data_IF_741206875014
#
_entry.id   IF_741206875014
#
_cell.length_a   1.000
_cell.length_b   1.000
_cell.length_c   1.000
_cell.angle_alpha   90.00
_cell.angle_beta   90.00
_cell.angle_gamma   90.00
#
_symmetry.space_group_name_H-M   'P 1'
#
loop_
_entity.id
_entity.type
_entity.pdbx_description
1 polymer ?
#
# COMPACT_ATOMS: atom_id res chain seq x y z
N UNK A 1 -4.10 3.26 59.25
CA UNK A 1 -4.89 2.86 58.21
C UNK A 1 -6.12 3.58 57.53
N UNK A 2 -7.12 3.49 58.32
CA UNK A 2 -7.86 4.47 57.96
C UNK A 2 -7.72 5.68 57.31
N UNK A 3 -6.67 6.35 57.82
CA UNK A 3 -6.19 8.29 57.05
C UNK A 3 -5.81 7.65 55.66
N UNK A 4 -5.32 6.42 55.74
CA UNK A 4 -4.25 6.46 54.51
C UNK A 4 -5.32 5.87 53.17
N UNK A 5 -6.29 4.71 53.82
CA UNK A 5 -7.42 4.40 52.75
C UNK A 5 -8.29 5.65 52.34
N UNK A 6 -8.32 6.55 53.35
CA UNK A 6 -9.14 7.93 52.63
C UNK A 6 -7.91 8.62 51.52
N UNK A 7 -7.00 9.11 51.75
CA UNK A 7 -6.13 9.54 51.37
C UNK A 7 -5.96 9.25 49.69
N UNK A 8 -6.10 7.60 49.57
CA UNK A 8 -6.16 6.70 48.40
C UNK A 8 -7.29 6.74 47.90
N UNK A 9 -8.56 6.65 48.58
CA UNK A 9 -9.35 6.94 48.17
C UNK A 9 -9.90 8.38 47.12
N UNK A 10 -9.16 9.46 48.02
CA UNK A 10 -9.60 11.02 47.30
C UNK A 10 -8.50 11.47 46.23
N UNK A 11 -6.96 10.01 46.23
CA UNK A 11 -6.27 10.20 45.05
C UNK A 11 -7.22 9.72 43.86
N UNK A 12 -7.75 8.59 43.82
CA UNK A 12 -8.46 7.88 42.89
C UNK A 12 -9.68 8.38 42.26
N UNK A 13 -10.36 8.62 43.49
CA UNK A 13 -11.60 10.47 42.79
C UNK A 13 -10.93 11.50 41.95
N UNK A 14 -9.49 11.79 42.38
CA UNK A 14 -9.18 12.71 41.51
C UNK A 14 -8.86 12.35 39.83
N UNK A 15 -8.60 10.87 39.87
CA UNK A 15 -8.17 10.93 38.33
C UNK A 15 -9.45 9.77 38.00
N UNK A 16 -10.78 9.68 38.45
CA UNK A 16 -12.27 10.11 37.66
C UNK A 16 -11.82 11.25 36.92
N UNK A 17 -11.54 11.59 36.06
CA UNK A 17 -11.62 12.41 35.35
C UNK A 17 -13.11 11.86 34.83
N UNK A 18 -14.18 12.67 34.21
CA UNK A 18 -15.14 11.83 33.70
C UNK A 18 -14.81 10.72 32.26
N UNK A 19 -14.73 9.29 32.76
CA UNK A 19 -14.91 8.81 31.58
C UNK A 19 -15.36 9.34 30.63
N UNK A 20 -14.72 9.12 29.40
CA UNK A 20 -15.15 9.62 28.38
C UNK A 20 -16.43 8.54 27.82
N UNK A 21 -18.07 8.92 28.30
CA UNK A 21 -18.67 7.90 27.65
C UNK A 21 -18.99 8.17 26.36
N UNK A 22 -18.29 8.83 25.79
CA UNK A 22 -18.41 9.24 24.29
C UNK A 22 -18.36 7.69 23.08
N UNK A 23 -19.18 7.36 22.52
CA UNK A 23 -18.84 6.86 21.77
C UNK A 23 -17.48 7.02 20.69
N UNK A 24 -16.52 5.63 20.80
CA UNK A 24 -15.63 5.80 19.67
C UNK A 24 -15.57 7.07 18.36
N UNK A 25 -16.79 6.81 17.51
CA UNK A 25 -17.45 7.30 16.48
C UNK A 25 -18.06 8.72 16.55
N UNK A 26 -17.75 9.03 18.31
CA UNK A 26 -18.39 10.62 18.64
C UNK A 26 -16.79 11.39 18.62
N UNK A 27 -15.38 10.89 18.91
CA UNK A 27 -14.62 11.83 19.23
C UNK A 27 -14.50 12.80 17.50
N UNK A 28 -14.11 14.09 18.47
CA UNK A 28 -14.21 15.04 16.95
C UNK A 28 -13.17 14.74 16.34
N UNK A 29 -12.11 14.00 16.60
CA UNK A 29 -11.39 13.22 15.59
C UNK A 29 -11.62 12.44 14.34
N UNK A 30 -12.53 11.20 14.41
CA UNK A 30 -13.03 10.55 13.51
C UNK A 30 -14.42 11.28 12.88
N UNK A 31 -14.94 11.98 13.51
CA UNK A 31 -15.69 13.14 13.28
C UNK A 31 -15.30 13.86 11.79
N UNK A 32 -14.36 14.79 12.34
CA UNK A 32 -13.40 15.39 11.23
C UNK A 32 -13.49 14.96 10.42
N UNK A 33 -12.53 13.21 10.47
CA UNK A 33 -11.85 12.54 9.25
C UNK A 33 -13.19 11.87 8.21
N UNK A 34 -14.42 11.97 8.87
CA UNK A 34 -15.18 11.34 8.40
C UNK A 34 -16.05 12.36 7.66
N UNK A 35 -16.01 13.35 7.92
CA UNK A 35 -16.59 14.82 7.05
C UNK A 35 -15.57 14.99 5.79
N UNK A 36 -14.11 14.77 5.92
CA UNK A 36 -13.54 15.35 5.38
C UNK A 36 -13.07 14.36 4.33
N UNK A 37 -13.91 12.63 4.71
CA UNK A 37 -13.78 11.95 3.75
C UNK A 37 -15.25 11.86 2.46
N UNK A 38 -15.94 12.40 3.24
CA UNK A 38 -17.38 12.83 2.60
C UNK A 38 -17.32 13.98 1.65
N UNK A 39 -17.12 15.00 2.11
CA UNK A 39 -16.66 15.96 1.04
C UNK A 39 -15.64 15.84 0.02
N UNK A 40 -14.37 15.25 0.49
CA UNK A 40 -13.69 14.51 -0.92
C UNK A 40 -14.26 14.00 -2.03
N UNK A 41 -15.12 12.89 -1.75
CA UNK A 41 -15.63 11.66 -2.43
C UNK A 41 -17.16 12.64 -3.18
N UNK A 42 -17.38 13.32 -2.81
CA UNK A 42 -18.56 15.12 -3.04
C UNK A 42 -17.93 15.31 -4.13
N UNK A 43 -17.11 16.28 -4.34
CA UNK A 43 -15.99 17.03 -5.07
C UNK A 43 -15.46 15.99 -6.37
N UNK A 44 -15.40 14.67 -5.91
CA UNK A 44 -14.85 13.76 -7.03
C UNK A 44 -15.92 13.41 -7.76
N UNK A 45 -17.24 13.06 -7.23
CA UNK A 45 -18.41 13.16 -7.74
C UNK A 45 -18.92 14.02 -8.82
N UNK A 46 -18.88 15.13 -8.56
CA UNK A 46 -18.58 16.52 -9.16
C UNK A 46 -17.92 17.02 -10.23
N UNK A 47 -16.27 16.03 -9.55
CA UNK A 47 -15.48 16.23 -11.27
C UNK A 47 -15.85 15.62 -11.96
N UNK A 48 -15.77 13.94 -11.50
CA UNK A 48 -15.56 13.15 -12.66
C UNK A 48 -17.32 12.60 -13.05
N UNK A 49 -18.39 13.45 -12.77
CA UNK A 49 -19.50 13.04 -13.15
C UNK A 49 -20.37 12.07 -11.99
N UNK A 50 -21.48 11.99 -11.59
CA UNK A 50 -22.35 11.14 -11.36
C UNK A 50 -22.27 9.57 -11.37
N UNK A 51 -20.93 8.75 -11.04
CA UNK A 51 -20.78 7.33 -11.79
C UNK A 51 -22.32 6.72 -12.03
N UNK A 52 -23.58 6.99 -11.25
CA UNK A 52 -24.93 6.08 -11.18
C UNK A 52 -25.66 6.29 -12.55
N UNK A 53 -25.33 7.05 -13.10
CA UNK A 53 -25.87 7.78 -14.41
C UNK A 53 -25.26 7.06 -15.75
N UNK A 54 -24.21 6.31 -15.63
CA UNK A 54 -23.09 5.73 -16.52
C UNK A 54 -23.59 5.15 -17.13
N UNK A 55 -24.09 4.13 -18.35
CA UNK A 55 -24.37 3.54 -18.88
C UNK A 55 -23.68 2.39 -19.27
N UNK A 56 -22.50 2.38 -18.69
CA UNK A 56 -21.43 0.86 -19.21
C UNK A 56 -21.62 0.03 -18.16
N UNK A 57 -21.22 -1.01 -18.75
CA UNK A 57 -21.50 -2.85 -18.35
C UNK A 57 -20.16 -3.10 -16.95
N UNK A 58 -19.49 -2.04 -17.19
CA UNK A 58 -17.96 -1.90 -16.77
C UNK A 58 -18.12 -1.78 -14.99
N UNK A 59 -17.13 -2.09 -14.40
CA UNK A 59 -17.05 -2.40 -13.20
C UNK A 59 -16.04 -1.01 -12.59
N UNK A 60 -16.64 0.01 -12.19
CA UNK A 60 -15.74 1.71 -11.91
C UNK A 60 -15.36 1.50 -10.74
N UNK A 61 -13.74 2.29 -10.34
CA UNK A 61 -13.55 2.61 -9.09
C UNK A 61 -14.09 3.74 -9.08
N UNK A 62 -14.57 4.36 -7.86
CA UNK A 62 -16.02 5.42 -7.04
C UNK A 62 -14.92 6.95 -7.63
N UNK A 63 -13.84 6.51 -6.64
CA UNK A 63 -12.24 7.90 -6.51
C UNK A 63 -11.93 8.16 -8.01
N UNK A 64 -11.75 7.26 -8.92
CA UNK A 64 -10.82 7.57 -9.95
C UNK A 64 -11.55 7.05 -11.20
N UNK A 65 -12.64 6.79 -11.08
CA UNK A 65 -13.12 6.25 -12.45
C UNK A 65 -12.53 5.17 -13.37
N UNK A 66 -11.50 4.58 -12.49
CA UNK A 66 -10.69 3.34 -13.44
C UNK A 66 -11.88 2.55 -13.68
N UNK A 67 -11.32 1.55 -14.38
CA UNK A 67 -11.70 0.15 -14.92
C UNK A 67 -11.14 -0.80 -13.56
N UNK A 68 -12.39 -1.22 -13.21
CA UNK A 68 -11.46 -2.87 -12.45
C UNK A 68 -10.72 -3.55 -13.41
N UNK A 69 -9.68 -4.57 -12.92
CA UNK A 69 -9.20 -5.42 -13.59
C UNK A 69 -10.01 -6.59 -13.65
N UNK A 70 -10.07 -7.30 -15.01
CA UNK A 70 -10.61 -8.43 -15.81
C UNK A 70 -11.26 -9.49 -14.00
N UNK A 71 -9.82 -9.78 -13.35
CA UNK A 71 -9.83 -11.04 -12.76
C UNK A 71 -11.17 -10.64 -11.42
N UNK A 72 -10.77 -9.12 -10.87
CA UNK A 72 -11.94 -8.77 -10.29
C UNK A 72 -13.49 -8.58 -10.67
N UNK A 73 -13.79 -8.41 -11.59
CA UNK A 73 -14.90 -8.67 -12.37
C UNK A 73 -15.29 -9.66 -12.37
N UNK A 74 -14.55 -10.74 -12.98
CA UNK A 74 -15.11 -12.31 -13.26
C UNK A 74 -15.07 -13.26 -11.55
N UNK A 75 -14.53 -12.35 -10.71
CA UNK A 75 -14.77 -12.95 -9.34
C UNK A 75 -16.05 -12.28 -8.39
N UNK A 76 -16.15 -10.87 -9.22
CA UNK A 76 -17.46 -10.62 -8.36
C UNK A 76 -18.86 -10.85 -8.98
N UNK A 77 -18.69 -11.33 -10.40
CA UNK A 77 -19.64 -11.51 -11.17
C UNK A 77 -19.85 -13.47 -10.95
N UNK A 78 -18.86 -14.10 -9.96
CA UNK A 78 -19.14 -15.58 -9.96
C UNK A 78 -19.39 -15.72 -8.19
N UNK A 79 -19.33 -14.34 -7.55
CA UNK A 79 -19.07 -15.12 -6.03
C UNK A 79 -20.45 -15.55 -4.99
N UNK A 80 -21.52 -14.83 -5.94
CA UNK A 80 -22.68 -15.71 -5.29
C UNK A 80 -22.35 -17.61 -5.28
N UNK A 81 -22.17 -17.83 -6.98
CA UNK A 81 -21.95 -18.97 -7.23
C UNK A 81 -21.03 -19.67 -6.29
N UNK A 82 -19.83 -19.01 -6.26
CA UNK A 82 -18.97 -19.94 -5.46
C UNK A 82 -19.22 -19.69 -3.59
N UNK A 83 -19.94 -19.22 -3.49
CA UNK A 83 -20.71 -18.94 -1.94
C UNK A 83 -21.32 -19.99 -1.76
N UNK A 84 -22.79 -20.46 -3.40
CA UNK A 84 -23.17 -21.27 -3.06
C UNK A 84 -23.09 -22.68 -3.24
N UNK A 85 -21.85 -23.01 -3.83
CA UNK A 85 -20.68 -24.42 -3.83
C UNK A 85 -20.30 -25.00 -2.56
N UNK A 86 -19.52 -23.80 -2.13
CA UNK A 86 -19.45 -24.20 -0.51
C UNK A 86 -20.38 -23.89 0.40
N UNK A 87 -21.06 -23.92 0.31
CA UNK A 87 -22.10 -24.28 1.15
C UNK A 87 -22.94 -25.40 1.22
N UNK A 88 -23.37 -26.05 -0.31
CA UNK A 88 -23.37 -27.03 -0.27
C UNK A 88 -22.79 -28.52 -0.24
N UNK A 89 -21.67 -27.84 -0.44
CA UNK A 89 -20.07 -28.66 -0.02
C UNK A 89 -20.31 -29.20 1.61
N UNK A 90 -20.20 -27.77 2.34
CA UNK A 90 -20.26 -28.02 3.95
C UNK A 90 -21.40 -28.69 3.80
N UNK A 91 -22.41 -28.89 3.74
CA UNK A 91 -23.50 -29.43 3.99
C UNK A 91 -23.19 -31.09 4.22
N UNK A 92 -22.65 -31.09 2.49
CA UNK A 92 -22.92 -32.63 2.38
C UNK A 92 -21.38 -33.82 3.50
N UNK A 93 -20.45 -32.58 3.34
CA UNK A 93 -18.90 -33.17 4.29
C UNK A 93 -19.31 -33.36 5.70
N UNK A 94 -19.94 -32.34 6.23
CA UNK A 94 -20.54 -32.73 7.42
C UNK A 94 -21.29 -32.90 8.20
N UNK A 95 -22.92 -32.63 7.11
CA UNK A 95 -24.32 -33.34 8.00
C UNK A 95 -24.88 -34.88 7.21
N UNK A 96 -24.01 -34.47 5.96
CA UNK A 96 -24.86 -36.30 4.94
C UNK A 96 -23.51 -36.92 5.43
N UNK A 97 -22.81 -36.74 4.89
CA UNK A 97 -20.95 -37.77 5.08
C UNK A 97 -20.72 -38.01 6.50
N UNK A 98 -20.60 -36.91 6.85
CA UNK A 98 -20.00 -36.57 8.16
C UNK A 98 -18.63 -37.26 8.46
N UNK A 99 -17.74 -36.51 7.16
CA UNK A 99 -16.84 -36.92 6.91
C UNK A 99 -15.74 -36.28 7.31
N UNK A 100 -15.94 -34.57 7.86
CA UNK A 100 -15.40 -33.94 8.34
C UNK A 100 -16.15 -33.04 9.60
N UNK A 101 -15.29 -32.88 10.71
CA UNK A 101 -16.08 -32.55 12.17
C UNK A 101 -17.05 -31.01 11.43
N UNK A 102 -17.90 -30.76 12.41
CA UNK A 102 -18.51 -29.57 12.45
C UNK A 102 -17.75 -28.59 13.39
N UNK A 103 -16.44 -28.35 13.84
CA UNK A 103 -15.64 -27.66 14.46
C UNK A 103 -14.15 -27.78 13.65
N UNK A 104 -14.27 -28.20 12.26
CA UNK A 104 -13.11 -27.73 11.85
C UNK A 104 -13.14 -26.60 10.91
N UNK A 105 -12.31 -25.86 11.11
CA UNK A 105 -11.74 -24.94 10.38
C UNK A 105 -12.02 -24.06 9.08
N UNK A 106 -13.06 -23.68 8.70
CA UNK A 106 -13.19 -22.93 7.37
C UNK A 106 -12.37 -22.63 6.49
N UNK A 107 -11.36 -22.82 5.28
CA UNK A 107 -10.43 -21.82 4.60
C UNK A 107 -10.61 -20.65 3.98
N UNK A 108 -10.25 -19.52 3.89
CA UNK A 108 -10.47 -18.65 3.12
C UNK A 108 -10.35 -18.46 1.80
N UNK A 109 -11.05 -17.67 0.79
CA UNK A 109 -11.07 -18.39 -0.74
C UNK A 109 -9.77 -17.11 -1.48
N UNK A 110 -9.47 -15.98 -0.51
CA UNK A 110 -8.62 -15.53 -1.01
C UNK A 110 -8.61 -15.21 -2.73
N UNK A 111 -9.75 -14.51 -2.47
CA UNK A 111 -10.47 -14.16 -4.21
C UNK A 111 -9.98 -12.73 -4.29
N UNK A 112 -9.67 -12.31 -5.63
CA UNK A 112 -9.15 -11.02 -5.51
C UNK A 112 -10.33 -10.29 -5.65
N UNK A 113 -10.32 -9.42 -4.93
CA UNK A 113 -11.50 -8.41 -4.55
C UNK A 113 -10.94 -7.05 -5.02
N UNK A 114 -11.15 -5.92 -4.13
CA UNK A 114 -11.30 -4.42 -4.06
C UNK A 114 -9.42 -4.03 -3.63
N UNK A 115 -8.60 -4.82 -3.04
CA UNK A 115 -7.53 -5.59 -2.67
C UNK A 115 -6.85 -6.25 -3.39
N UNK A 116 -6.41 -5.64 -4.67
CA UNK A 116 -5.48 -6.47 -5.14
C UNK A 116 -4.42 -6.47 -4.85
N UNK A 117 -3.41 -7.50 -4.01
CA UNK A 117 -2.22 -7.59 -3.68
C UNK A 117 -1.20 -6.93 -5.10
N UNK A 118 -0.16 -6.06 -4.72
CA UNK A 118 0.72 -5.96 -5.93
C UNK A 118 1.22 -7.44 -6.70
N UNK A 119 0.98 -6.76 -8.27
CA UNK A 119 1.51 -8.20 -9.14
C UNK A 119 2.75 -8.63 -8.96
N UNK A 120 2.82 -10.63 -8.17
CA UNK A 120 4.05 -10.63 -7.79
C UNK A 120 4.69 -10.52 -8.91
N UNK A 121 6.37 -10.07 -8.59
CA UNK A 121 7.32 -9.30 -9.95
C UNK A 121 7.77 -10.83 -10.82
N UNK A 122 7.47 -10.63 -11.54
CA UNK A 122 8.06 -11.50 -12.77
C UNK A 122 9.24 -11.91 -12.26
N UNK A 123 9.55 -13.13 -12.53
CA UNK A 123 11.55 -13.30 -12.82
C UNK A 123 12.56 -12.35 -13.78
N UNK A 124 13.55 -11.95 -13.09
CA UNK A 124 14.51 -11.23 -13.87
C UNK A 124 14.32 -11.03 -15.73
N UNK A 125 14.60 -13.01 -15.86
CA UNK A 125 14.24 -12.69 -17.15
C UNK A 125 12.85 -12.74 -18.12
N UNK A 126 11.61 -13.02 -17.08
CA UNK A 126 10.56 -12.57 -18.16
C UNK A 126 10.20 -11.46 -17.98
N UNK A 127 10.55 -10.29 -16.54
CA UNK A 127 10.23 -9.11 -16.41
C UNK A 127 10.55 -8.62 -17.31
N UNK A 128 11.87 -8.73 -18.08
CA UNK A 128 12.46 -7.46 -19.08
C UNK A 128 11.50 -7.66 -20.23
N UNK A 129 10.74 -8.95 -20.98
CA UNK A 129 10.18 -9.07 -21.97
C UNK A 129 8.59 -8.20 -21.97
N UNK A 130 7.88 -8.33 -20.53
CA UNK A 130 6.48 -7.97 -20.73
C UNK A 130 6.67 -6.21 -20.10
N UNK A 131 8.01 -6.02 -19.65
CA UNK A 131 8.23 -4.14 -19.22
C UNK A 131 8.15 -3.85 -20.66
N UNK A 132 9.08 -4.45 -21.94
CA UNK A 132 9.40 -4.28 -23.21
C UNK A 132 8.06 -3.77 -23.80
N UNK A 133 7.17 -4.71 -23.89
CA UNK A 133 5.85 -4.91 -24.23
C UNK A 133 4.87 -3.96 -23.94
N UNK A 134 4.86 -3.43 -22.36
CA UNK A 134 4.48 -2.68 -22.01
C UNK A 134 4.78 -0.85 -22.27
N UNK A 135 6.19 -0.78 -22.36
CA UNK A 135 7.07 0.30 -23.19
C UNK A 135 6.42 0.41 -24.26
N UNK A 136 6.08 -0.63 -25.13
CA UNK A 136 5.75 -0.55 -27.05
C UNK A 136 3.96 0.12 -26.83
N UNK A 137 3.43 -0.56 -25.95
CA UNK A 137 2.16 -0.26 -25.98
C UNK A 137 2.28 1.30 -25.53
N UNK A 138 2.43 1.94 -24.42
CA UNK A 138 2.58 2.94 -23.89
C UNK A 138 3.03 4.08 -24.80
N UNK A 139 3.78 3.81 -25.73
CA UNK A 139 4.51 4.87 -26.61
C UNK A 139 3.70 4.92 -28.12
N UNK A 140 2.91 3.56 -28.34
CA UNK A 140 2.11 3.36 -29.32
C UNK A 140 0.76 4.73 -28.61
N UNK A 141 0.24 4.75 -28.17
CA UNK A 141 -0.25 5.29 -27.23
C UNK A 141 -0.17 6.81 -27.39
N UNK A 142 0.87 7.22 -26.87
CA UNK A 142 1.66 8.17 -26.47
C UNK A 142 2.01 9.30 -28.40
N UNK A 143 2.41 8.52 -29.32
CA UNK A 143 2.33 8.27 -30.42
C UNK A 143 1.45 8.70 -31.05
N UNK A 144 0.33 8.11 -31.08
CA UNK A 144 -0.87 8.68 -31.42
C UNK A 144 -1.63 9.61 -30.73
N UNK A 145 -1.29 9.69 -29.84
CA UNK A 145 -2.10 11.20 -29.32
C UNK A 145 -0.80 12.68 -29.82
N UNK A 146 0.27 12.53 -29.82
CA UNK A 146 1.45 13.18 -30.51
C UNK A 146 0.33 13.66 -31.63
N UNK A 147 0.39 12.98 -32.49
CA UNK A 147 -0.23 13.27 -34.14
C UNK A 147 -1.78 13.98 -34.28
N UNK A 148 -2.49 12.98 -33.58
CA UNK A 148 -3.98 13.80 -33.32
C UNK A 148 -3.77 15.29 -32.88
N UNK A 149 -3.01 15.55 -31.51
CA UNK A 149 -3.05 16.81 -31.53
C UNK A 149 -2.19 18.24 -31.57
N UNK A 150 -1.25 17.59 -32.85
CA UNK A 150 0.26 18.17 -32.91
C UNK A 150 1.39 18.62 -32.24
N UNK A 151 1.88 17.61 -31.23
CA UNK A 151 2.25 17.41 -30.16
C UNK A 151 3.83 16.98 -30.38
N UNK A 152 5.14 17.95 -30.08
CA UNK A 152 6.45 17.90 -30.89
C UNK A 152 6.97 17.04 -30.12
N UNK A 153 7.66 15.79 -30.75
CA UNK A 153 8.23 14.59 -30.44
C UNK A 153 9.01 15.22 -30.12
N UNK A 154 10.02 15.99 -30.10
CA UNK A 154 11.77 16.27 -29.67
C UNK A 154 11.32 16.64 -28.17
N UNK A 155 10.29 17.79 -28.22
CA UNK A 155 9.86 17.82 -26.74
C UNK A 155 9.58 17.15 -25.83
N UNK A 156 8.67 16.27 -26.35
CA UNK A 156 7.77 15.29 -25.68
C UNK A 156 9.53 13.99 -25.12
N UNK A 157 10.53 13.46 -25.38
CA UNK A 157 11.03 12.78 -25.62
C UNK A 157 12.13 13.20 -25.06
N UNK A 158 12.38 14.74 -24.34
CA UNK A 158 13.33 15.84 -24.12
C UNK A 158 13.74 15.02 -22.14
N UNK A 159 12.16 14.66 -21.94
CA UNK A 159 12.09 14.53 -20.31
C UNK A 159 11.87 12.52 -20.35
N UNK A 160 11.95 12.41 -19.19
CA UNK A 160 11.43 10.55 -18.39
C UNK A 160 10.36 10.77 -18.81
N UNK A 161 9.46 9.62 -19.63
CA UNK A 161 7.91 9.61 -19.48
C UNK A 161 7.86 8.33 -18.47
N UNK A 162 8.74 7.99 -17.92
CA UNK A 162 8.14 6.92 -16.90
C UNK A 162 7.47 7.33 -15.49
N UNK A 163 6.80 6.50 -15.10
CA UNK A 163 6.76 6.73 -13.75
C UNK A 163 7.12 7.07 -12.70
N UNK A 164 8.52 5.93 -12.87
CA UNK A 164 9.64 5.67 -12.05
C UNK A 164 10.91 6.15 -12.86
N UNK A 165 11.94 7.30 -12.25
CA UNK A 165 13.26 7.41 -12.92
C UNK A 165 13.61 6.47 -12.81
N UNK A 166 14.58 5.56 -13.98
CA UNK A 166 15.26 3.91 -13.81
C UNK A 166 16.35 4.20 -13.08
N UNK A 167 17.02 5.27 -12.65
CA UNK A 167 17.95 5.15 -11.60
C UNK A 167 17.27 4.68 -10.40
N UNK A 168 16.34 4.73 -9.77
CA UNK A 168 15.54 4.22 -8.58
C UNK A 168 14.45 3.41 -8.75
N UNK A 169 14.67 2.89 -9.98
CA UNK A 169 13.32 1.77 -10.22
C UNK A 169 14.14 0.52 -11.14
N UNK A 170 13.74 -0.81 -10.51
CA UNK A 170 13.61 -1.79 -11.04
C UNK A 170 12.40 -2.89 -11.36
N UNK A 171 12.28 -3.03 -12.94
CA UNK A 171 11.00 -3.30 -13.71
C UNK A 171 9.97 -2.87 -13.16
N UNK A 172 10.24 -1.41 -13.30
CA UNK A 172 8.58 -0.11 -12.82
C UNK A 172 8.30 -0.53 -11.51
N UNK A 173 9.15 -0.82 -10.57
CA UNK A 173 9.00 -0.68 -9.09
C UNK A 173 10.19 0.11 -8.27
N UNK A 174 9.87 1.09 -7.46
CA UNK A 174 10.81 1.59 -6.53
C UNK A 174 11.64 0.33 -6.29
N UNK A 175 13.19 0.72 -6.29
CA UNK A 175 14.02 -0.83 -5.52
C UNK A 175 13.97 -0.29 -4.03
N UNK A 176 13.34 -1.31 -3.74
CA UNK A 176 12.79 -1.42 -2.43
C UNK A 176 14.61 -1.87 -1.37
N UNK A 177 14.75 -0.92 -0.60
CA UNK A 177 15.79 -0.97 0.28
C UNK A 177 15.66 -0.59 1.45
N UNK A 178 16.19 -0.85 2.46
CA UNK A 178 16.54 0.15 3.93
C UNK A 178 17.46 1.29 3.61
N UNK A 179 17.49 2.01 4.17
CA UNK A 179 18.01 3.86 3.79
C UNK A 179 19.95 3.15 3.77
N UNK A 180 19.69 2.36 4.84
CA UNK A 180 21.61 1.87 4.56
C UNK A 180 21.96 1.34 2.66
N UNK A 181 21.16 0.67 2.05
CA UNK A 181 21.05 0.61 0.69
C UNK A 181 21.63 1.79 -0.16
N UNK A 182 20.89 2.79 0.08
CA UNK A 182 21.15 4.30 -0.31
C UNK A 182 22.21 4.64 -0.62
N UNK A 183 23.49 4.58 0.94
CA UNK A 183 24.65 4.84 1.11
C UNK A 183 25.78 3.68 0.30
N UNK A 184 25.57 2.21 0.68
CA UNK A 184 26.04 1.40 0.03
C UNK A 184 25.78 1.05 -1.51
N UNK A 185 25.35 1.30 -2.01
CA UNK A 185 24.39 1.08 -3.33
C UNK A 185 24.71 1.67 -4.06
N UNK A 186 24.89 2.80 -4.11
CA UNK A 186 24.09 4.47 -5.11
C UNK A 186 25.01 5.35 -4.74
N UNK A 187 25.56 5.53 -3.43
CA UNK A 187 26.49 6.80 -2.78
C UNK A 187 27.84 6.01 -2.62
N UNK A 188 28.22 5.40 -2.52
CA UNK A 188 29.44 4.92 -2.20
C UNK A 188 30.87 4.53 -3.38
N UNK A 189 30.16 4.13 -4.28
CA UNK A 189 30.49 3.78 -5.77
C UNK A 189 30.63 5.83 -6.27
N UNK A 190 30.65 6.34 -5.93
CA UNK A 190 30.05 7.71 -6.69
C UNK A 190 31.63 8.47 -5.98
N UNK A 191 31.44 8.33 -4.52
CA UNK A 191 33.03 8.65 -3.55
C UNK A 191 34.33 7.63 -4.18
N UNK A 192 35.23 8.74 -4.88
CA UNK A 192 36.58 7.92 -4.71
C UNK A 192 37.14 8.78 -3.11
N UNK A 193 37.50 7.95 -2.59
CA UNK A 193 38.10 8.17 -1.45
C UNK A 193 39.79 8.52 -1.95
N UNK A 194 39.30 9.79 -1.82
CA UNK A 194 40.87 11.09 -2.03
C UNK A 194 41.44 10.49 -0.67
N UNK A 195 42.16 10.06 -0.25
CA UNK A 195 42.57 9.62 1.02
C UNK A 195 43.10 10.88 1.47
N UNK A 196 43.44 12.19 1.71
CA UNK A 196 43.83 12.85 2.25
C UNK A 196 43.13 13.51 3.23
N UNK A 197 43.15 12.53 4.15
CA UNK A 197 42.80 13.19 5.81
C UNK A 197 43.47 14.32 5.97
N UNK A 198 43.15 15.48 6.62
CA UNK A 198 44.14 16.50 7.01
C UNK A 198 44.09 16.17 8.69
N UNK A 199 45.61 16.56 8.33
CA UNK A 199 46.17 16.38 10.15
C UNK A 199 45.49 17.06 10.86
N UNK A 200 44.54 16.35 11.84
CA UNK A 200 43.82 17.06 12.62
C UNK A 200 44.66 16.73 14.58
N UNK A 201 44.31 17.82 15.26
CA UNK A 201 44.59 17.74 16.36
C UNK A 201 43.58 17.48 17.17
N UNK A 202 42.56 17.26 17.14
CA UNK A 202 41.65 16.68 17.75
C UNK A 202 40.03 15.95 16.85
N UNK A 203 40.16 14.59 17.31
CA UNK A 203 39.00 14.14 16.74
C UNK A 203 38.25 13.98 17.48
N UNK A 204 36.58 14.18 17.32
CA UNK A 204 35.22 14.16 18.05
C UNK A 204 33.96 13.15 17.27
N UNK A 205 34.19 12.07 18.09
CA UNK A 205 33.15 11.16 17.81
C UNK A 205 31.69 11.13 18.67
N UNK A 206 30.89 10.42 17.61
CA UNK A 206 29.34 10.79 18.52
C UNK A 206 29.34 9.43 19.41
N UNK A 207 29.55 8.70 20.46
CA UNK A 207 30.01 7.61 21.37
C UNK A 207 28.10 6.90 21.03
N UNK A 208 27.04 7.41 20.69
CA UNK A 208 25.96 6.67 20.42
C UNK A 208 26.04 5.98 19.16
N UNK A 209 26.69 6.35 18.28
CA UNK A 209 27.00 5.67 17.28
C UNK A 209 28.23 4.89 16.85
N UNK A 210 29.10 5.31 18.05
CA UNK A 210 29.83 4.06 18.10
C UNK A 210 29.65 2.79 18.80
N UNK A 211 28.85 3.21 19.88
CA UNK A 211 28.03 1.97 20.84
C UNK A 211 27.12 0.94 19.67
N UNK A 212 26.31 1.53 19.63
CA UNK A 212 25.61 1.29 17.88
C UNK A 212 26.54 0.21 16.79
N UNK A 213 27.58 0.42 16.21
CA UNK A 213 28.54 0.08 15.55
C UNK A 213 28.87 -1.36 15.95
N UNK A 214 28.86 -1.65 17.41
CA UNK A 214 29.83 -2.59 17.95
C UNK A 214 28.69 -3.51 18.18
N UNK A 215 29.00 -5.29 17.59
CA UNK A 215 27.99 -5.66 18.07
C UNK A 215 28.12 -6.40 19.11
N UNK A 216 27.11 -6.75 19.83
CA UNK A 216 26.96 -7.31 21.25
C UNK A 216 27.33 -8.36 21.30
N UNK A 217 28.35 -8.78 21.89
CA UNK A 217 29.21 -9.95 22.77
C UNK A 217 28.84 -10.85 22.89
N UNK A 218 28.85 -12.72 22.77
CA UNK A 218 28.17 -13.54 23.09
C UNK A 218 28.21 -13.83 24.38
N UNK A 219 26.98 -13.91 25.20
CA UNK A 219 27.05 -13.97 26.66
C UNK A 219 26.78 -15.57 27.02
#
# INVERSE_FOLDING_TARGET
MARLAKEFENYIDRFRDEEDINHHGQKQSVQRSFIHGVTSLVEVIDELENPFLEDSNELLVLDTKDIAPSAVVDTIRRIENVGQDQYEKFIEDRFLNRSVSIFEPIKNNGLPLFRTPPEKTLSITKGKTAVLKSDVSLFSRLYISCQTRGGNLDEFFKYENHIHPPAFSLNRNYCQGIKSDLLTKCLEPLTTLNGDVPNVDTIVIDGAAVVNMLKPGAS
#
